data_IF_787304695205
#
_entry.id   IF_787304695205
#
_cell.length_a   1.000
_cell.length_b   1.000
_cell.length_c   1.000
_cell.angle_alpha   90.00
_cell.angle_beta   90.00
_cell.angle_gamma   90.00
#
_symmetry.space_group_name_H-M   'P 1'
#
loop_
_entity.id
_entity.type
_entity.pdbx_description
1 polymer ?
#
# COMPACT_ATOMS: atom_id res chain seq x y z
N UNK A 1 -37.87 49.64 3.56
CA UNK A 1 -39.53 50.55 3.89
C UNK A 1 -40.30 48.73 3.59
N UNK A 2 -41.49 48.80 4.51
CA UNK A 2 -42.04 48.18 5.17
C UNK A 2 -43.12 46.60 4.30
N UNK A 3 -43.41 45.47 4.33
CA UNK A 3 -44.38 44.61 4.95
C UNK A 3 -45.69 45.04 5.29
N UNK A 4 -47.03 44.68 4.55
CA UNK A 4 -47.23 43.43 5.90
C UNK A 4 -48.36 42.48 5.54
N UNK A 5 -48.53 41.37 6.69
CA UNK A 5 -50.17 41.04 6.75
C UNK A 5 -50.62 39.95 5.42
N UNK A 6 -51.13 38.73 6.58
CA UNK A 6 -51.72 38.34 7.55
C UNK A 6 -51.96 36.97 7.73
N UNK A 7 -52.00 36.51 9.33
CA UNK A 7 -52.51 34.92 9.54
C UNK A 7 -53.87 34.96 9.66
N UNK A 8 -54.46 33.55 9.88
CA UNK A 8 -55.60 33.26 10.28
C UNK A 8 -55.52 31.62 10.84
N UNK A 9 -55.13 31.66 11.81
CA UNK A 9 -56.02 30.15 12.75
C UNK A 9 -57.61 30.40 12.82
N UNK A 10 -57.86 28.88 12.62
CA UNK A 10 -59.66 28.47 12.94
C UNK A 10 -59.19 27.15 13.37
N UNK A 11 -60.30 26.50 14.27
CA UNK A 11 -60.23 25.50 14.64
C UNK A 11 -61.14 24.66 14.82
N UNK A 12 -61.23 23.46 14.85
CA UNK A 12 -62.22 22.76 14.80
C UNK A 12 -64.13 22.51 15.09
N UNK A 13 -64.86 21.93 14.87
CA UNK A 13 -65.55 21.20 15.60
C UNK A 13 -66.83 20.42 14.62
N UNK A 14 -66.58 18.90 15.09
CA UNK A 14 -67.71 17.98 14.38
C UNK A 14 -68.58 18.07 15.78
N UNK A 15 -69.97 17.56 15.51
CA UNK A 15 -70.24 16.11 15.42
C UNK A 15 -71.63 15.82 15.37
N UNK A 16 -72.32 14.96 15.39
CA UNK A 16 -73.70 13.96 15.01
C UNK A 16 -73.61 12.83 14.29
N UNK A 17 -73.35 11.79 13.94
CA UNK A 17 -74.40 11.13 14.88
C UNK A 17 -75.77 10.27 14.59
N UNK A 18 -75.59 8.96 14.03
CA UNK A 18 -76.91 8.77 14.75
C UNK A 18 -76.42 6.56 14.32
N UNK A 19 -76.46 5.67 14.93
CA UNK A 19 -76.38 4.36 14.44
C UNK A 19 -77.85 3.65 15.12
N UNK A 20 -78.33 2.41 14.58
CA UNK A 20 -78.37 1.41 15.14
C UNK A 20 -77.77 0.05 14.69
N UNK A 21 -76.87 -0.85 15.90
CA UNK A 21 -76.73 -2.30 16.12
C UNK A 21 -77.97 -3.15 15.40
N UNK A 22 -76.94 -4.54 15.24
CA UNK A 22 -77.47 -5.68 15.19
C UNK A 22 -75.71 -6.40 15.16
N UNK A 23 -75.85 -7.12 16.33
CA UNK A 23 -75.61 -8.53 16.63
C UNK A 23 -74.89 -9.45 15.54
N UNK A 24 -73.69 -10.17 15.73
CA UNK A 24 -73.91 -11.62 15.44
C UNK A 24 -72.03 -12.24 15.35
N UNK A 25 -72.43 -12.97 16.45
CA UNK A 25 -71.18 -13.97 17.12
C UNK A 25 -69.73 -14.48 15.94
N UNK A 26 -69.02 -14.45 17.15
CA UNK A 26 -67.70 -15.64 16.54
C UNK A 26 -66.38 -15.30 15.91
N UNK A 27 -65.17 -14.71 16.09
CA UNK A 27 -64.34 -15.89 16.61
C UNK A 27 -63.24 -15.55 17.64
N UNK A 28 -62.69 -15.99 18.72
CA UNK A 28 -61.39 -15.67 19.40
C UNK A 28 -60.28 -16.24 18.33
N UNK A 29 -59.31 -15.32 18.09
CA UNK A 29 -57.93 -15.52 17.34
C UNK A 29 -57.55 -14.49 18.39
N UNK A 30 -57.06 -13.85 19.40
CA UNK A 30 -55.83 -13.26 19.63
C UNK A 30 -54.84 -13.61 20.77
N UNK A 31 -54.47 -14.93 20.38
CA UNK A 31 -53.95 -15.20 22.16
C UNK A 31 -52.90 -17.02 21.09
N UNK A 32 -52.44 -16.56 20.35
CA UNK A 32 -51.28 -17.79 20.07
C UNK A 32 -49.87 -17.34 19.44
N UNK A 33 -49.37 -16.26 19.55
CA UNK A 33 -47.57 -15.77 18.73
C UNK A 33 -46.99 -15.96 19.89
N UNK A 34 -46.71 -16.17 20.70
CA UNK A 34 -45.72 -15.94 21.71
C UNK A 34 -44.65 -16.64 22.38
N UNK A 35 -45.58 -17.80 22.52
CA UNK A 35 -44.89 -19.61 22.82
C UNK A 35 -44.28 -20.10 22.42
N UNK A 36 -43.19 -20.49 20.95
CA UNK A 36 -42.85 -21.26 20.13
C UNK A 36 -41.82 -20.47 19.89
N UNK A 37 -40.77 -19.98 20.69
CA UNK A 37 -39.42 -19.52 20.39
C UNK A 37 -38.64 -19.33 21.64
N UNK A 38 -38.79 -20.75 22.73
CA UNK A 38 -38.17 -21.39 23.97
C UNK A 38 -38.10 -22.14 24.34
N UNK A 39 -37.98 -23.34 23.56
CA UNK A 39 -37.56 -24.54 23.77
C UNK A 39 -36.79 -25.50 22.39
N UNK A 40 -35.72 -25.04 22.71
CA UNK A 40 -34.39 -26.26 21.86
C UNK A 40 -32.62 -25.53 22.06
N UNK A 41 -33.15 -25.78 23.28
CA UNK A 41 -31.73 -26.40 24.09
C UNK A 41 -31.79 -27.37 25.01
N UNK A 42 -30.80 -28.43 24.26
CA UNK A 42 -30.09 -29.08 24.99
C UNK A 42 -29.69 -30.30 23.85
N UNK A 43 -28.23 -30.06 22.94
CA UNK A 43 -27.69 -31.10 23.15
C UNK A 43 -26.10 -30.98 22.01
N UNK A 44 -25.10 -30.45 22.76
CA UNK A 44 -24.07 -30.95 21.85
C UNK A 44 -23.67 -30.48 20.50
N UNK A 45 -23.66 -28.94 20.42
CA UNK A 45 -22.71 -28.61 18.87
C UNK A 45 -22.07 -27.35 18.81
N UNK A 46 -22.53 -26.20 20.07
CA UNK A 46 -22.55 -24.81 20.19
C UNK A 46 -21.05 -24.69 20.11
N UNK A 47 -19.96 -25.67 20.73
CA UNK A 47 -18.67 -25.40 20.72
C UNK A 47 -17.69 -25.82 19.42
N UNK A 48 -18.52 -26.15 18.71
CA UNK A 48 -17.82 -26.45 17.29
C UNK A 48 -18.33 -25.40 16.25
N UNK A 49 -19.54 -25.20 16.36
CA UNK A 49 -20.39 -24.11 15.26
C UNK A 49 -19.92 -23.16 15.41
N UNK A 50 -19.33 -22.17 16.81
CA UNK A 50 -18.87 -21.00 16.50
C UNK A 50 -17.04 -20.88 16.35
N UNK A 51 -16.73 -22.18 16.59
CA UNK A 51 -15.63 -21.96 16.53
C UNK A 51 -14.62 -22.39 15.12
N UNK A 52 -15.88 -22.96 14.11
CA UNK A 52 -15.58 -23.21 12.96
C UNK A 52 -16.76 -21.75 11.95
N UNK A 53 -17.25 -21.10 12.70
CA UNK A 53 -17.62 -20.08 11.84
C UNK A 53 -16.29 -18.96 12.18
N UNK A 54 -15.54 -18.52 13.50
CA UNK A 54 -14.47 -17.75 13.61
C UNK A 54 -13.21 -18.70 12.80
N UNK A 55 -13.35 -19.38 12.39
CA UNK A 55 -12.16 -19.99 11.68
C UNK A 55 -12.64 -19.35 10.26
N UNK A 56 -13.87 -19.80 9.72
CA UNK A 56 -13.95 -19.15 8.46
C UNK A 56 -14.04 -17.60 8.28
N UNK A 57 -14.37 -16.99 9.03
CA UNK A 57 -14.03 -15.53 9.15
C UNK A 57 -12.74 -15.18 9.20
N UNK A 58 -12.01 -15.87 9.47
CA UNK A 58 -10.65 -15.51 9.41
C UNK A 58 -9.76 -15.97 8.18
N UNK A 59 -10.37 -17.23 7.64
CA UNK A 59 -9.83 -17.24 6.22
C UNK A 59 -10.56 -16.17 5.34
N UNK A 60 -11.65 -15.81 5.26
CA UNK A 60 -12.48 -14.76 4.50
C UNK A 60 -11.57 -13.44 4.69
N UNK A 61 -11.18 -12.75 6.02
CA UNK A 61 -10.10 -11.42 6.34
C UNK A 61 -9.35 -12.01 5.82
N UNK A 62 -8.13 -13.06 5.91
CA UNK A 62 -7.18 -13.15 4.96
C UNK A 62 -7.11 -12.85 3.82
N UNK A 63 -8.11 -13.63 2.95
CA UNK A 63 -8.23 -13.69 1.14
C UNK A 63 -8.55 -12.19 0.92
N UNK A 64 -9.71 -11.42 2.24
CA UNK A 64 -9.20 -9.86 1.49
C UNK A 64 -8.63 -8.63 1.68
N UNK A 65 -7.65 -9.03 2.54
CA UNK A 65 -6.31 -8.69 2.93
C UNK A 65 -5.59 -8.84 1.66
N UNK A 66 -5.42 -10.28 1.55
CA UNK A 66 -4.53 -10.75 0.16
C UNK A 66 -4.80 -9.76 -0.97
N UNK A 67 -6.59 -9.81 -1.27
CA UNK A 67 -6.84 -8.79 -2.55
C UNK A 67 -6.71 -7.34 -2.64
N UNK A 68 -6.94 -6.63 -0.65
CA UNK A 68 -6.16 -5.23 -0.66
C UNK A 68 -4.82 -5.17 -1.38
N UNK A 69 -4.15 -6.21 -0.99
CA UNK A 69 -2.68 -5.79 -0.91
C UNK A 69 -2.18 -5.72 -2.64
N UNK A 70 -3.00 -6.23 -3.21
CA UNK A 70 -2.63 -6.85 -4.91
C UNK A 70 -3.44 -5.23 -5.21
N UNK A 71 -4.93 -5.05 -4.58
CA UNK A 71 -5.20 -3.58 -5.48
C UNK A 71 -4.29 -2.00 -4.98
N UNK A 72 -4.05 -2.72 -4.03
CA UNK A 72 -2.96 -1.27 -3.47
C UNK A 72 -1.60 -1.23 -3.89
N UNK A 73 -1.15 -2.50 -4.09
CA UNK A 73 0.23 -2.97 -5.54
C UNK A 73 0.00 -2.24 -6.60
N UNK A 74 -0.86 -2.67 -7.08
CA UNK A 74 -1.34 -1.97 -8.71
C UNK A 74 -1.52 -0.62 -8.63
N UNK A 75 -2.09 -0.01 -7.82
CA UNK A 75 -2.39 1.70 -7.10
C UNK A 75 -1.37 2.44 -7.00
N UNK A 76 -0.36 1.69 -6.50
CA UNK A 76 1.28 2.42 -6.24
C UNK A 76 2.47 2.24 -7.70
N UNK A 77 2.04 0.94 -7.72
CA UNK A 77 2.55 0.88 -9.45
C UNK A 77 2.10 2.37 -10.30
N UNK A 78 0.74 2.12 -10.64
CA UNK A 78 0.43 3.27 -11.48
C UNK A 78 0.73 5.00 -11.31
N UNK A 79 0.32 5.52 -9.92
CA UNK A 79 0.83 6.29 -8.94
C UNK A 79 2.25 6.11 -9.39
N UNK A 80 3.11 5.61 -9.49
CA UNK A 80 4.41 5.99 -9.50
C UNK A 80 4.61 5.91 -10.94
N UNK A 81 4.59 5.33 -11.70
CA UNK A 81 4.11 5.22 -13.10
C UNK A 81 4.36 6.69 -13.65
N UNK A 82 2.91 7.31 -13.14
CA UNK A 82 2.47 8.47 -13.83
C UNK A 82 3.05 9.66 -12.66
N UNK A 83 3.71 9.61 -12.12
CA UNK A 83 4.20 10.32 -11.10
C UNK A 83 3.53 11.37 -10.26
N UNK A 84 2.28 10.60 -9.50
CA UNK A 84 1.07 11.11 -9.06
C UNK A 84 1.45 11.24 -7.65
N UNK A 85 2.42 12.43 -7.01
CA UNK A 85 3.13 11.64 -5.48
C UNK A 85 2.24 11.78 -4.47
N UNK A 86 1.05 12.50 -4.48
CA UNK A 86 -0.30 12.72 -3.78
C UNK A 86 -0.59 10.74 -3.39
N UNK A 87 -1.22 10.65 -4.39
CA UNK A 87 -1.88 9.25 -4.55
C UNK A 87 -0.81 8.32 -4.14
N UNK A 88 0.54 8.28 -4.74
CA UNK A 88 1.38 7.32 -4.50
C UNK A 88 1.86 7.54 -2.81
N UNK A 89 1.93 8.88 -2.13
CA UNK A 89 1.81 8.63 -1.08
C UNK A 89 0.68 8.10 0.09
N UNK A 90 -0.73 8.57 -0.45
CA UNK A 90 -2.00 8.01 0.36
C UNK A 90 -2.18 6.36 0.30
N UNK A 91 -1.49 5.92 -0.76
CA UNK A 91 -1.69 4.48 -1.38
C UNK A 91 -0.38 3.87 -0.32
N UNK A 92 0.06 4.43 -0.78
CA UNK A 92 1.44 3.96 0.80
C UNK A 92 1.41 3.30 2.08
N UNK A 93 0.18 4.53 2.13
CA UNK A 93 0.19 4.33 3.89
C UNK A 93 -0.87 3.48 4.22
N UNK A 94 -1.96 3.29 3.04
CA UNK A 94 -2.86 2.07 3.12
C UNK A 94 -2.49 0.99 2.46
N UNK A 95 -1.51 0.38 2.02
CA UNK A 95 -0.44 -0.55 1.63
C UNK A 95 0.28 -0.75 3.01
N UNK A 96 0.96 -0.31 4.09
CA UNK A 96 1.36 -0.09 4.89
C UNK A 96 0.87 -1.03 5.99
N UNK A 97 -0.38 0.05 6.67
CA UNK A 97 -1.56 -0.32 7.27
C UNK A 97 -1.86 -1.87 6.59
N UNK A 98 -2.22 -2.47 5.74
CA UNK A 98 -2.82 -3.42 5.44
C UNK A 98 -1.87 -4.86 5.86
N UNK A 99 -0.50 -4.48 5.22
CA UNK A 99 0.97 -5.67 5.42
C UNK A 99 1.28 -5.61 6.84
N UNK A 100 0.85 -4.45 7.97
CA UNK A 100 1.17 -4.90 9.69
C UNK A 100 -0.21 -5.35 9.77
N UNK A 101 -1.25 -5.71 8.77
CA UNK A 101 -2.48 -6.42 9.42
C UNK A 101 -2.38 -7.65 8.93
N UNK A 102 -1.63 -8.06 8.73
CA UNK A 102 -1.50 -9.86 7.76
C UNK A 102 -0.50 -10.51 8.89
N UNK A 103 -1.54 -11.45 9.21
CA UNK A 103 -1.33 -12.85 10.30
C UNK A 103 -0.36 -13.38 9.70
N UNK A 104 -0.02 -13.93 8.25
CA UNK A 104 0.72 -15.11 7.66
C UNK A 104 0.89 -14.36 5.92
N UNK A 105 1.82 -15.01 5.42
CA UNK A 105 2.38 -14.24 4.39
C UNK A 105 2.69 -15.73 3.18
N UNK A 106 2.15 -15.65 2.35
CA UNK A 106 2.22 -15.94 1.25
C UNK A 106 3.32 -16.02 0.44
N UNK A 107 4.53 -16.64 -0.24
CA UNK A 107 5.27 -16.03 -1.36
C UNK A 107 5.56 -14.87 -2.35
N UNK A 108 3.94 -15.17 -2.58
CA UNK A 108 3.38 -14.28 -3.83
C UNK A 108 2.94 -12.65 -2.75
N UNK A 109 2.46 -12.86 -1.48
CA UNK A 109 2.48 -11.58 -0.36
C UNK A 109 3.54 -11.37 -0.42
N UNK A 110 4.25 -12.13 0.07
CA UNK A 110 5.85 -11.52 0.35
C UNK A 110 6.48 -10.30 -0.84
N UNK A 111 6.47 -11.09 -1.88
CA UNK A 111 6.86 -10.32 -3.33
C UNK A 111 6.15 -9.15 -3.55
N UNK A 112 5.01 -9.44 -3.52
CA UNK A 112 3.98 -8.19 -3.70
C UNK A 112 4.33 -6.84 -2.34
N UNK A 113 4.82 -7.66 -1.39
CA UNK A 113 5.55 -6.64 -0.05
C UNK A 113 6.59 -5.70 -0.75
N UNK A 114 7.47 -6.65 -1.12
CA UNK A 114 8.87 -6.18 -1.78
C UNK A 114 8.99 -4.70 -2.86
N UNK A 115 7.98 -5.16 -3.89
CA UNK A 115 7.73 -4.50 -4.67
C UNK A 115 7.52 -3.06 -4.34
N UNK A 116 6.15 -2.98 -3.75
CA UNK A 116 5.55 -1.69 -2.73
C UNK A 116 6.71 -1.06 -2.02
N UNK A 117 7.39 -1.93 -0.83
CA UNK A 117 8.77 -1.49 -0.43
C UNK A 117 10.41 -1.00 -1.79
N UNK A 118 10.20 -1.49 -2.79
CA UNK A 118 11.33 -0.57 -3.39
C UNK A 118 10.56 0.67 -4.19
N UNK A 119 9.60 0.32 -4.67
CA UNK A 119 8.98 1.75 -4.86
C UNK A 119 8.92 3.26 -3.85
N UNK A 120 8.50 2.61 -2.41
CA UNK A 120 8.86 3.79 -1.74
C UNK A 120 9.74 4.44 -1.84
N UNK A 121 11.29 3.48 -1.62
CA UNK A 121 12.69 4.01 -1.31
C UNK A 121 12.99 4.49 -2.76
N UNK A 122 12.54 4.02 -3.95
CA UNK A 122 12.96 4.73 -4.80
C UNK A 122 12.80 5.98 -4.71
N UNK A 123 11.27 5.86 -4.62
CA UNK A 123 10.13 7.66 -4.21
C UNK A 123 10.88 8.20 -3.97
N UNK A 124 11.56 8.02 -2.06
CA UNK A 124 12.37 8.70 -1.23
C UNK A 124 13.83 8.97 -1.80
N UNK A 125 14.15 8.43 -2.80
CA UNK A 125 16.07 8.15 -3.04
C UNK A 125 16.38 9.64 -3.10
N UNK A 126 16.12 10.52 -2.96
CA UNK A 126 16.77 12.14 -3.18
C UNK A 126 16.59 12.48 -1.97
N UNK A 127 15.98 11.96 -0.78
CA UNK A 127 15.43 12.32 1.12
C UNK A 127 16.28 11.91 1.33
N UNK A 128 17.84 12.29 1.89
CA UNK A 128 18.97 12.03 2.29
C UNK A 128 18.49 11.43 4.41
N UNK A 129 18.09 12.13 4.50
CA UNK A 129 17.47 12.30 6.15
C UNK A 129 16.12 11.24 6.17
N UNK A 130 15.72 10.87 5.18
CA UNK A 130 14.56 9.66 5.16
C UNK A 130 15.20 8.05 5.73
N UNK A 131 14.57 7.50 6.76
CA UNK A 131 15.38 6.14 7.50
C UNK A 131 14.44 5.09 6.53
N UNK A 132 14.89 4.11 6.07
CA UNK A 132 14.00 2.90 5.78
C UNK A 132 14.72 1.73 6.70
N UNK A 133 15.60 1.39 7.08
CA UNK A 133 16.75 0.49 7.87
C UNK A 133 17.02 1.17 9.42
N UNK A 134 17.01 -0.21 9.93
CA UNK A 134 17.44 0.56 11.75
C UNK A 134 18.77 0.86 11.62
N UNK A 135 19.81 0.64 10.48
CA UNK A 135 21.08 1.02 10.59
C UNK A 135 20.77 2.66 9.90
N UNK A 136 20.94 3.63 10.90
CA UNK A 136 20.73 4.95 10.72
C UNK A 136 21.74 5.38 9.35
N UNK A 137 23.00 5.14 9.04
CA UNK A 137 23.90 5.26 7.87
C UNK A 137 23.46 4.59 6.17
N UNK A 138 22.24 3.67 6.22
CA UNK A 138 22.38 3.17 5.17
C UNK A 138 21.06 4.70 4.32
N UNK A 139 21.25 5.00 3.52
CA UNK A 139 20.16 5.63 2.74
C UNK A 139 19.37 5.18 1.73
N UNK A 140 18.09 6.11 1.64
CA UNK A 140 17.14 5.13 0.58
C UNK A 140 17.59 4.06 -0.48
N UNK A 141 18.28 4.54 -1.53
CA UNK A 141 18.66 4.09 -2.51
C UNK A 141 19.34 2.89 -2.20
N UNK A 142 20.42 2.77 -1.17
CA UNK A 142 20.88 1.43 -0.55
C UNK A 142 19.88 0.01 -0.01
N UNK A 143 18.98 0.94 0.83
CA UNK A 143 17.96 0.22 1.25
C UNK A 143 17.21 -0.33 0.14
N UNK A 144 17.13 0.65 -1.17
CA UNK A 144 16.29 -0.32 -2.39
C UNK A 144 17.15 -1.03 -3.18
N UNK A 145 18.25 -0.64 -2.64
CA UNK A 145 19.28 -1.96 -3.67
C UNK A 145 18.91 -3.39 -2.74
N UNK A 146 18.55 -3.64 -1.50
CA UNK A 146 19.03 -4.31 -0.36
C UNK A 146 17.45 -5.19 -0.90
N UNK A 147 16.49 -4.35 -0.96
CA UNK A 147 15.10 -4.88 -1.42
C UNK A 147 15.41 -5.57 -2.67
N UNK A 148 15.84 -4.77 -3.97
CA UNK A 148 16.17 -5.13 -5.49
C UNK A 148 16.84 -7.08 -5.61
N UNK A 149 17.71 -7.19 -5.03
CA UNK A 149 17.95 -8.11 -4.74
C UNK A 149 17.21 -9.16 -4.16
N UNK A 150 16.63 -9.15 -3.57
CA UNK A 150 15.46 -9.97 -2.56
C UNK A 150 14.29 -10.33 -3.58
N UNK A 151 14.08 -9.47 -5.06
CA UNK A 151 12.68 -9.70 -5.94
C UNK A 151 13.19 -10.48 -6.91
N UNK A 152 12.29 -11.66 -6.87
CA UNK A 152 13.25 -12.50 -8.09
C UNK A 152 13.67 -11.78 -9.76
N UNK A 153 14.47 -12.52 -10.35
CA UNK A 153 15.26 -12.07 -11.42
C UNK A 153 14.00 -12.86 -12.48
N UNK A 154 13.17 -12.17 -12.87
CA UNK A 154 12.69 -12.58 -14.10
C UNK A 154 12.96 -12.59 -15.58
N UNK A 155 13.58 -11.20 -15.46
CA UNK A 155 14.63 -10.45 -16.63
C UNK A 155 15.90 -10.22 -16.37
N UNK A 156 17.25 -11.26 -16.03
CA UNK A 156 18.16 -10.74 -15.79
C UNK A 156 19.33 -9.40 -16.26
N UNK A 157 19.11 -9.38 -17.69
CA UNK A 157 19.45 -8.24 -18.04
C UNK A 157 18.48 -6.55 -17.57
N UNK A 158 17.15 -6.31 -17.44
CA UNK A 158 16.49 -5.57 -16.99
C UNK A 158 16.83 -5.31 -15.39
N UNK A 159 17.05 -6.44 -14.72
CA UNK A 159 17.28 -6.40 -13.00
C UNK A 159 18.50 -6.16 -13.15
N UNK A 160 19.64 -6.06 -13.54
CA UNK A 160 21.07 -5.82 -13.55
C UNK A 160 21.34 -4.46 -14.01
N UNK A 161 20.53 -3.93 -15.57
CA UNK A 161 20.74 -2.52 -15.62
C UNK A 161 20.16 -1.43 -14.44
N UNK A 162 19.12 -2.07 -14.00
CA UNK A 162 18.10 -1.59 -12.21
C UNK A 162 19.35 -1.54 -11.65
N UNK A 163 19.50 -2.52 -11.43
CA UNK A 163 20.80 -2.48 -9.89
C UNK A 163 22.00 -1.77 -10.41
N UNK A 164 22.44 -1.54 -11.10
CA UNK A 164 23.57 -0.77 -11.64
C UNK A 164 23.17 0.61 -11.85
N UNK A 165 21.77 0.96 -12.45
CA UNK A 165 21.49 2.49 -11.91
C UNK A 165 21.73 2.97 -10.45
N UNK A 166 20.77 1.89 -9.88
CA UNK A 166 20.54 2.40 -8.22
C UNK A 166 21.84 2.46 -7.91
N UNK A 167 22.85 1.89 -8.05
CA UNK A 167 24.28 2.13 -7.39
C UNK A 167 25.09 3.20 -7.67
N UNK A 168 25.11 3.62 -8.79
CA UNK A 168 25.54 4.88 -10.10
C UNK A 168 24.53 6.19 -9.07
N UNK A 169 23.19 5.80 -8.80
CA UNK A 169 22.33 7.01 -8.06
C UNK A 169 22.82 7.05 -6.64
N UNK A 170 22.88 6.17 -6.25
CA UNK A 170 23.08 6.37 -4.41
C UNK A 170 24.08 6.88 -4.40
N UNK A 171 25.30 7.09 -4.96
CA UNK A 171 26.52 7.97 -4.95
C UNK A 171 26.28 9.05 -5.25
N UNK A 172 25.76 9.56 -6.38
CA UNK A 172 25.62 10.32 -7.38
C UNK A 172 24.22 11.45 -6.23
N UNK A 173 23.58 11.11 -5.26
CA UNK A 173 22.61 11.71 -4.62
C UNK A 173 23.24 12.28 -3.47
N UNK A 174 24.08 11.68 -3.28
CA UNK A 174 25.18 12.13 -2.07
C UNK A 174 26.16 13.55 -2.38
N UNK A 175 26.96 13.07 -3.65
CA UNK A 175 27.57 14.51 -4.49
C UNK A 175 26.92 15.35 -4.39
N UNK A 176 25.23 15.26 -5.35
CA UNK A 176 24.56 16.19 -5.73
C UNK A 176 24.56 17.30 -4.47
N UNK A 177 23.76 16.25 -3.75
CA UNK A 177 24.00 17.06 -2.08
C UNK A 177 25.21 17.81 -1.32
N UNK A 178 26.44 17.46 -2.04
CA UNK A 178 27.76 18.06 -1.49
C UNK A 178 28.14 17.03 -0.23
N UNK A 179 27.05 15.90 0.00
CA UNK A 179 27.84 15.27 0.99
C UNK A 179 28.72 14.07 0.55
N UNK A 180 29.68 14.94 -0.21
CA UNK A 180 31.22 14.15 -0.28
C UNK A 180 31.56 12.76 0.61
N UNK A 181 31.74 12.66 1.97
CA UNK A 181 31.84 11.44 2.77
C UNK A 181 31.06 10.54 2.58
N UNK A 182 29.80 11.47 2.88
CA UNK A 182 28.64 10.37 2.60
C UNK A 182 28.76 9.37 1.58
N UNK A 183 28.82 10.39 0.06
CA UNK A 183 28.82 9.31 -0.93
C UNK A 183 30.27 8.55 -0.72
N UNK A 184 31.43 8.48 -0.50
CA UNK A 184 32.65 7.91 -0.31
C UNK A 184 32.28 6.23 0.70
N UNK A 185 31.28 6.74 1.74
CA UNK A 185 30.65 5.70 2.46
C UNK A 185 30.21 4.95 2.09
N UNK A 186 28.88 5.02 1.25
CA UNK A 186 28.02 4.95 0.30
C UNK A 186 28.60 3.87 -0.63
N UNK A 187 29.55 4.13 -1.23
CA UNK A 187 30.78 3.86 -2.71
C UNK A 187 31.50 2.36 -1.39
N UNK A 188 31.88 2.34 -0.72
CA UNK A 188 32.34 1.43 0.16
C UNK A 188 31.56 0.25 0.47
N UNK A 189 30.42 0.54 1.27
CA UNK A 189 29.25 0.02 1.26
C UNK A 189 28.78 -0.60 0.49
N UNK A 190 28.35 -0.55 -0.88
CA UNK A 190 27.87 -1.16 -2.08
C UNK A 190 29.01 -1.43 -2.98
N UNK A 191 29.88 -1.53 -3.05
CA UNK A 191 31.22 -1.41 -3.74
C UNK A 191 32.38 -2.39 -3.28
N UNK A 192 32.38 -2.16 -1.94
CA UNK A 192 33.55 -2.81 -0.91
C UNK A 192 33.97 -4.20 -1.11
N UNK A 193 33.05 -5.11 -1.96
CA UNK A 193 33.47 -6.63 -2.13
C UNK A 193 34.11 -6.55 -3.22
N UNK A 194 35.30 -6.61 -3.18
CA UNK A 194 36.91 -7.17 -4.01
C UNK A 194 36.43 -8.00 -5.44
N UNK A 195 35.52 -9.12 -5.34
CA UNK A 195 35.12 -9.75 -6.68
C UNK A 195 34.31 -8.87 -7.49
N UNK A 196 33.57 -7.90 -7.40
CA UNK A 196 32.67 -6.70 -8.05
C UNK A 196 33.15 -6.37 -9.32
N UNK A 197 32.66 -6.17 -10.31
CA UNK A 197 32.82 -5.78 -11.48
C UNK A 197 33.90 -4.47 -11.70
N UNK A 198 34.91 -4.15 -11.86
CA UNK A 198 35.92 -3.37 -11.93
C UNK A 198 35.99 -1.84 -12.66
N UNK A 199 35.12 -2.07 -13.84
CA UNK A 199 35.37 -0.79 -14.84
C UNK A 199 33.92 -0.10 -13.74
N UNK A 200 33.07 0.15 -13.36
CA UNK A 200 32.12 0.94 -12.72
C UNK A 200 32.70 1.29 -11.83
N UNK A 201 33.32 0.25 -11.00
CA UNK A 201 33.86 0.77 -9.18
C UNK A 201 34.76 1.58 -9.27
N UNK A 202 35.59 1.62 -10.59
CA UNK A 202 36.85 2.27 -10.96
C UNK A 202 36.33 3.64 -11.69
N UNK A 203 35.59 4.11 -12.33
CA UNK A 203 34.81 5.18 -13.27
C UNK A 203 34.16 5.96 -11.53
N UNK A 204 33.47 5.67 -10.84
CA UNK A 204 32.82 5.99 -9.71
C UNK A 204 33.67 6.90 -8.75
N UNK A 205 35.01 5.69 -8.19
CA UNK A 205 35.74 6.07 -7.14
C UNK A 205 36.74 7.42 -7.91
N UNK A 206 36.99 6.96 -9.07
CA UNK A 206 37.53 8.29 -9.73
C UNK A 206 36.78 9.53 -9.65
N UNK A 207 35.93 9.54 -9.98
CA UNK A 207 34.92 10.85 -9.90
C UNK A 207 34.25 11.73 -8.18
N UNK A 208 34.57 10.30 -7.29
CA UNK A 208 33.85 10.97 -5.96
C UNK A 208 35.00 11.27 -5.67
N UNK A 209 36.47 10.83 -5.63
CA UNK A 209 37.83 11.25 -5.08
C UNK A 209 38.42 12.27 -6.10
N UNK A 210 37.81 12.66 -6.98
CA UNK A 210 37.56 14.50 -7.43
C UNK A 210 37.07 15.59 -7.34
N UNK A 211 35.99 14.86 -6.75
CA UNK A 211 34.25 15.57 -6.14
C UNK A 211 33.75 15.93 -7.17
N UNK A 212 33.80 15.91 -8.52
CA UNK A 212 33.29 16.53 -9.74
C UNK A 212 31.50 15.65 -9.74
N UNK A 213 30.98 16.47 -8.96
CA UNK A 213 29.65 16.05 -9.30
C UNK A 213 28.78 16.34 -10.40
N UNK A 214 29.57 17.35 -11.48
CA UNK A 214 28.84 17.24 -12.61
C UNK A 214 29.63 16.59 -13.81
N UNK A 215 30.45 15.58 -13.65
CA UNK A 215 30.99 14.76 -14.49
C UNK A 215 29.97 14.40 -15.33
N UNK A 216 30.24 14.03 -16.95
CA UNK A 216 29.53 13.80 -17.85
C UNK A 216 28.92 12.20 -17.60
N UNK A 217 29.44 11.83 -16.77
CA UNK A 217 28.97 10.06 -16.29
C UNK A 217 27.86 10.12 -15.56
N UNK A 218 27.01 11.40 -14.69
CA UNK A 218 25.93 11.64 -13.79
C UNK A 218 24.96 11.91 -14.78
N UNK A 219 25.73 12.80 -15.48
CA UNK A 219 24.58 13.23 -16.86
C UNK A 219 24.30 11.97 -17.74
N UNK A 220 24.87 11.35 -17.93
CA UNK A 220 24.04 10.18 -18.95
C UNK A 220 23.32 9.15 -17.91
N UNK A 221 23.80 8.85 -16.83
CA UNK A 221 23.14 7.75 -15.97
C UNK A 221 21.98 8.82 -15.06
N UNK A 222 21.25 9.83 -15.37
CA UNK A 222 20.58 10.19 -14.26
C UNK A 222 19.90 10.11 -13.35
N UNK A 223 19.24 10.50 -12.59
CA UNK A 223 18.32 9.88 -11.61
C UNK A 223 16.84 9.48 -12.71
N UNK A 224 16.28 10.07 -13.31
CA UNK A 224 15.17 10.03 -14.29
C UNK A 224 15.33 8.84 -15.10
N UNK A 225 16.80 8.70 -15.92
CA UNK A 225 17.28 7.67 -16.44
C UNK A 225 16.98 6.60 -15.50
N UNK A 226 17.36 6.03 -14.29
CA UNK A 226 17.45 5.45 -13.57
C UNK A 226 15.67 4.93 -13.57
N UNK A 227 14.74 6.31 -13.25
CA UNK A 227 13.41 5.99 -12.87
C UNK A 227 12.75 5.70 -14.14
N UNK A 228 13.43 5.64 -15.25
CA UNK A 228 12.12 5.22 -16.50
C UNK A 228 12.68 3.66 -16.54
N UNK A 229 13.62 3.21 -16.67
CA UNK A 229 14.19 1.80 -16.13
C UNK A 229 12.92 0.96 -15.28
N UNK A 230 12.92 1.42 -13.88
CA UNK A 230 12.30 0.86 -13.03
C UNK A 230 10.80 1.10 -13.28
N UNK A 231 10.29 2.18 -14.37
CA UNK A 231 8.44 2.29 -14.90
C UNK A 231 8.66 0.76 -15.73
N UNK A 232 9.58 0.30 -16.49
CA UNK A 232 9.82 -0.74 -17.30
C UNK A 232 9.20 -1.85 -16.80
N UNK A 233 10.50 -1.94 -15.62
CA UNK A 233 9.82 -2.87 -14.93
C UNK A 233 7.98 -2.91 -14.20
N UNK A 234 7.74 -1.79 -13.85
CA UNK A 234 6.80 -1.40 -13.22
C UNK A 234 5.41 -2.02 -13.99
N UNK A 235 5.80 -1.71 -15.54
CA UNK A 235 4.67 -1.79 -16.40
C UNK A 235 4.75 -3.35 -16.76
N UNK A 236 5.91 -4.54 -16.90
CA UNK A 236 5.75 -5.75 -16.87
C UNK A 236 5.12 -6.22 -15.17
N UNK A 237 5.58 -5.78 -14.05
CA UNK A 237 4.71 -5.85 -13.01
C UNK A 237 3.22 -5.66 -12.90
N UNK A 238 2.60 -4.92 -13.70
CA UNK A 238 1.37 -4.59 -13.97
C UNK A 238 0.71 -5.34 -15.03
N UNK A 239 1.55 -6.08 -15.71
CA UNK A 239 0.93 -6.97 -17.07
C UNK A 239 0.85 -8.16 -16.22
N UNK A 240 1.35 -8.49 -14.85
CA UNK A 240 1.40 -9.95 -14.66
C UNK A 240 0.12 -10.52 -14.10
N UNK A 241 -0.73 -11.07 -14.62
CA UNK A 241 -1.81 -11.49 -13.88
C UNK A 241 -1.96 -12.20 -12.56
N UNK A 242 -2.21 -11.96 -11.90
CA UNK A 242 -2.63 -12.56 -10.11
C UNK A 242 -2.84 -14.06 -10.41
#
# INVERSE_FOLDING_TARGET
>A
APSPRSCAAGRDAHPTEEHPMAETESNDEEQFECQELLECQVQVGAGKEEEEDAGLVAEAKAMAAGWMLDFLRLSLCGAFREGRSEDFRRTRNSAEAIIHGLSSLTAYQLRTIYICQFLTRIAAGKTLDAQFENDERITPLESALMIWGSIEKEHDQLHEEIQNLIKIQATAVCMENGNFKEAEEVFERIFGDPNFHMPLKSKLLMIISQKDTFHSFFQHFRYNHMREKIKNYVNYVLNLKP
#
